data_IF_696491158553
#
_entry.id   IF_696491158553
#
_cell.length_a   1.000
_cell.length_b   1.000
_cell.length_c   1.000
_cell.angle_alpha   90.00
_cell.angle_beta   90.00
_cell.angle_gamma   90.00
#
_symmetry.space_group_name_H-M   'P 1'
#
loop_
_entity.id
_entity.type
_entity.pdbx_description
1 polymer ?
#
# COMPACT_ATOMS: atom_id res chain seq x y z
N UNK A 1 -12.30 17.68 7.53
CA UNK A 1 -12.45 15.88 7.30
C UNK A 1 -11.38 15.35 7.25
N UNK A 2 -11.10 15.14 8.52
CA UNK A 2 -10.37 13.26 8.84
C UNK A 2 -10.25 12.58 8.38
N UNK A 3 -9.36 12.18 7.29
CA UNK A 3 -9.24 11.05 6.68
C UNK A 3 -8.93 9.74 7.78
N UNK A 4 -10.43 8.99 8.22
CA UNK A 4 -10.44 8.42 8.88
C UNK A 4 -9.61 7.59 8.60
N UNK A 5 -8.46 6.51 8.50
CA UNK A 5 -8.03 5.26 7.86
C UNK A 5 -8.36 4.72 8.41
N UNK A 6 -8.37 3.61 7.90
CA UNK A 6 -9.50 2.59 7.52
C UNK A 6 -8.07 1.58 8.90
N UNK A 7 -8.37 1.08 9.56
CA UNK A 7 -7.71 -0.12 10.33
C UNK A 7 -8.57 -1.01 9.53
N UNK A 8 -8.07 -1.51 8.81
CA UNK A 8 -8.56 -2.98 8.09
C UNK A 8 -8.52 -3.96 9.40
N UNK A 9 -9.26 -4.06 9.75
CA UNK A 9 -9.40 -5.55 10.42
C UNK A 9 -7.84 -5.87 10.26
N UNK A 10 -6.50 -6.25 10.74
CA UNK A 10 -5.92 -7.17 10.46
C UNK A 10 -6.49 -8.59 10.85
N UNK A 11 -6.97 -9.06 9.61
CA UNK A 11 -7.63 -10.07 9.80
C UNK A 11 -7.21 -10.88 10.35
N UNK A 12 -7.30 -11.98 11.47
CA UNK A 12 -6.84 -12.60 12.55
C UNK A 12 -6.04 -13.56 11.74
N UNK A 13 -4.58 -13.31 12.48
CA UNK A 13 -3.26 -13.72 11.19
C UNK A 13 -3.35 -15.32 11.88
N UNK A 14 -4.23 -16.69 11.32
CA UNK A 14 -4.19 -17.44 11.05
C UNK A 14 -3.00 -18.17 11.39
N UNK A 15 -2.96 -19.13 12.32
CA UNK A 15 -1.23 -19.84 11.70
C UNK A 15 -0.98 -20.38 10.29
N UNK A 16 -2.02 -21.08 9.92
CA UNK A 16 -2.22 -21.39 8.62
C UNK A 16 -1.66 -20.38 7.83
N UNK A 17 -2.22 -19.37 7.82
CA UNK A 17 -1.72 -18.14 6.71
C UNK A 17 -0.69 -17.74 6.96
N UNK A 18 0.21 -17.71 8.05
CA UNK A 18 1.81 -17.09 7.87
C UNK A 18 2.41 -18.63 7.07
N UNK A 19 2.12 -19.27 7.65
CA UNK A 19 3.10 -21.03 6.65
C UNK A 19 2.72 -20.27 5.23
N UNK A 20 1.50 -20.23 4.62
CA UNK A 20 1.57 -19.99 3.20
C UNK A 20 1.97 -18.81 2.64
N UNK A 21 1.78 -17.71 3.16
CA UNK A 21 2.92 -16.45 3.26
C UNK A 21 4.13 -16.70 3.14
N UNK A 22 4.52 -18.08 4.19
CA UNK A 22 5.80 -18.04 4.10
C UNK A 22 6.60 -18.74 3.05
N UNK A 23 5.91 -19.53 2.59
CA UNK A 23 6.35 -20.66 1.44
C UNK A 23 6.19 -20.18 0.18
N UNK A 24 5.31 -19.20 -0.08
CA UNK A 24 4.75 -18.31 -1.29
C UNK A 24 6.84 -17.68 -1.16
N UNK A 25 6.39 -16.89 -0.35
CA UNK A 25 7.61 -15.77 -0.19
C UNK A 25 8.65 -16.04 -0.13
N UNK A 26 9.16 -17.64 0.50
CA UNK A 26 10.41 -18.54 0.37
C UNK A 26 11.21 -18.96 -0.93
N UNK A 27 9.82 -19.31 -1.36
CA UNK A 27 9.95 -20.03 -2.50
C UNK A 27 10.38 -18.77 -4.18
N UNK A 28 9.84 -17.68 -3.61
CA UNK A 28 9.54 -16.78 -4.61
C UNK A 28 11.03 -16.04 -4.66
N UNK A 29 12.03 -15.56 -2.76
CA UNK A 29 12.64 -15.09 -2.89
C UNK A 29 13.76 -16.01 -2.95
N UNK A 30 14.11 -17.41 -3.12
CA UNK A 30 15.05 -18.39 -3.69
C UNK A 30 15.32 -18.60 -5.07
N UNK A 31 13.39 -18.60 -6.21
CA UNK A 31 14.07 -18.28 -8.04
C UNK A 31 14.07 -17.10 -8.12
N UNK A 32 14.06 -16.01 -7.57
CA UNK A 32 15.13 -14.40 -8.21
C UNK A 32 16.06 -14.40 -8.04
N UNK A 33 16.66 -15.20 -6.72
CA UNK A 33 17.91 -15.27 -6.53
C UNK A 33 18.86 -16.50 -7.72
N UNK A 34 18.03 -17.52 -8.42
CA UNK A 34 18.92 -18.68 -9.00
C UNK A 34 19.16 -19.41 -8.34
N UNK A 35 18.65 -19.84 -7.07
CA UNK A 35 18.95 -20.63 -6.05
C UNK A 35 18.27 -22.42 -5.97
N UNK A 36 18.98 -23.19 -6.36
CA UNK A 36 18.40 -24.07 -5.95
C UNK A 36 17.92 -24.32 -4.64
N UNK A 37 17.17 -25.45 -4.43
CA UNK A 37 16.57 -26.55 -2.92
C UNK A 37 18.15 -26.88 -1.85
N UNK A 38 19.35 -27.08 -2.82
CA UNK A 38 20.20 -27.80 -2.41
C UNK A 38 21.14 -26.36 -1.86
N UNK A 39 21.43 -25.89 -2.89
CA UNK A 39 21.87 -24.41 -2.22
C UNK A 39 21.32 -23.59 -1.48
N UNK A 40 20.25 -23.78 -1.12
CA UNK A 40 19.67 -22.51 -0.09
C UNK A 40 19.87 -23.27 0.96
N UNK A 41 19.79 -24.71 0.98
CA UNK A 41 20.18 -25.62 1.93
C UNK A 41 21.41 -25.65 2.54
N UNK A 42 22.58 -25.26 1.74
CA UNK A 42 23.73 -25.25 1.87
C UNK A 42 23.93 -23.61 3.08
N UNK A 43 23.88 -22.47 2.04
CA UNK A 43 23.64 -21.00 2.88
C UNK A 43 22.85 -21.07 4.04
N UNK A 44 21.86 -21.75 4.23
CA UNK A 44 20.74 -21.39 5.32
C UNK A 44 20.81 -22.55 6.80
N UNK A 45 22.12 -23.75 5.85
CA UNK A 45 22.25 -24.89 7.52
C UNK A 45 20.99 -25.94 7.80
N UNK A 46 19.85 -25.15 6.59
CA UNK A 46 18.49 -25.93 6.99
C UNK A 46 18.37 -27.24 5.72
N UNK A 47 18.12 -28.48 5.91
CA UNK A 47 17.78 -29.52 5.61
C UNK A 47 17.04 -29.55 4.56
N UNK A 48 17.73 -29.87 3.07
CA UNK A 48 16.55 -29.59 1.80
C UNK A 48 15.22 -30.27 2.19
N UNK A 49 14.99 -31.55 2.38
CA UNK A 49 13.38 -32.09 3.30
C UNK A 49 13.04 -31.09 3.39
N UNK A 50 13.50 -30.27 4.58
CA UNK A 50 12.52 -29.42 5.07
C UNK A 50 12.79 -28.07 4.75
N UNK A 51 13.11 -27.66 3.63
CA UNK A 51 13.03 -26.24 2.64
C UNK A 51 11.79 -25.99 1.86
N UNK A 52 12.14 -28.00 1.40
CA UNK A 52 10.69 -28.26 0.40
C UNK A 52 9.32 -28.31 0.87
N UNK A 53 9.52 -29.00 2.53
CA UNK A 53 8.11 -29.09 3.53
C UNK A 53 7.29 -27.49 3.26
N UNK A 54 8.80 -26.47 3.96
CA UNK A 54 8.15 -24.79 4.27
C UNK A 54 7.84 -24.13 2.95
N UNK A 55 8.44 -25.04 1.35
CA UNK A 55 7.98 -24.07 0.37
C UNK A 55 6.55 -24.72 0.12
N UNK A 56 6.73 -25.51 0.24
CA UNK A 56 4.92 -26.54 0.55
C UNK A 56 3.89 -26.18 1.26
N UNK A 57 4.18 -24.89 2.10
CA UNK A 57 3.60 -24.65 3.61
C UNK A 57 2.98 -25.90 4.33
N UNK A 58 3.77 -26.95 4.33
CA UNK A 58 3.31 -28.22 5.10
C UNK A 58 4.48 -27.87 6.36
N UNK A 59 5.02 -27.22 6.58
CA UNK A 59 6.12 -27.46 7.29
C UNK A 59 5.78 -26.20 8.62
N UNK A 60 6.20 -26.57 9.92
CA UNK A 60 6.41 -25.67 11.12
C UNK A 60 7.80 -24.99 11.28
N UNK A 61 7.57 -23.26 10.97
CA UNK A 61 8.83 -23.42 10.92
C UNK A 61 9.11 -22.50 12.27
N UNK A 62 10.18 -22.68 13.07
CA UNK A 62 10.43 -21.94 13.74
C UNK A 62 10.90 -20.87 14.18
N UNK A 63 11.22 -19.68 14.91
CA UNK A 63 11.91 -18.32 14.77
C UNK A 63 13.13 -18.65 13.86
N UNK A 64 13.92 -19.88 14.74
CA UNK A 64 15.37 -19.70 14.60
C UNK A 64 15.01 -20.01 13.15
N UNK A 65 14.41 -21.24 12.48
CA UNK A 65 14.60 -21.23 11.00
C UNK A 65 14.26 -19.80 9.89
N UNK A 66 12.93 -19.05 10.37
CA UNK A 66 13.05 -17.82 9.82
C UNK A 66 14.25 -17.10 9.75
N UNK A 67 15.08 -16.79 11.00
CA UNK A 67 16.32 -16.01 11.02
C UNK A 67 17.40 -16.66 10.09
N UNK A 68 17.51 -17.91 9.93
CA UNK A 68 18.42 -18.20 9.13
C UNK A 68 18.18 -18.23 7.12
N UNK A 69 16.64 -18.38 7.27
CA UNK A 69 16.22 -18.43 5.91
C UNK A 69 16.71 -16.74 5.82
N UNK A 70 16.29 -15.63 6.54
CA UNK A 70 16.57 -14.37 6.19
C UNK A 70 17.86 -13.70 5.97
N UNK A 71 18.78 -14.29 6.94
CA UNK A 71 20.38 -14.24 6.39
C UNK A 71 20.92 -15.14 5.25
N UNK A 72 20.20 -16.42 4.87
CA UNK A 72 20.77 -16.90 3.67
C UNK A 72 20.04 -16.45 2.17
N UNK A 73 19.28 -15.06 2.27
CA UNK A 73 18.29 -14.84 1.27
C UNK A 73 18.71 -13.53 1.03
N UNK A 74 19.11 -13.13 2.29
CA UNK A 74 19.44 -11.83 2.39
C UNK A 74 18.37 -10.82 2.26
N UNK A 75 17.44 -11.04 3.37
CA UNK A 75 16.02 -10.57 3.28
C UNK A 75 15.80 -9.86 4.85
N UNK A 76 15.34 -9.32 4.84
CA UNK A 76 14.46 -8.88 6.57
C UNK A 76 13.50 -9.73 6.44
N UNK A 77 13.04 -9.99 7.55
CA UNK A 77 12.12 -11.23 8.10
C UNK A 77 10.68 -10.92 7.61
N UNK A 78 10.41 -9.45 7.69
CA UNK A 78 9.36 -8.74 7.53
C UNK A 78 9.00 -8.91 5.15
N UNK A 79 10.09 -9.31 5.27
CA UNK A 79 9.92 -9.42 3.51
C UNK A 79 9.51 -11.03 3.38
N UNK A 80 9.82 -11.83 4.24
CA UNK A 80 9.56 -13.13 4.07
C UNK A 80 8.06 -13.72 4.69
N UNK A 81 7.85 -12.32 5.39
CA UNK A 81 5.98 -12.65 5.79
C UNK A 81 5.12 -11.60 5.57
N UNK A 82 5.46 -10.89 4.42
CA UNK A 82 4.79 -10.04 3.98
C UNK A 82 4.03 -10.36 2.71
N UNK A 83 2.12 -10.25 3.22
CA UNK A 83 1.42 -10.85 2.31
C UNK A 83 1.61 -10.53 0.76
N UNK A 84 2.38 -9.22 0.57
CA UNK A 84 2.39 -8.49 -0.50
C UNK A 84 3.37 -9.12 -1.53
N UNK A 85 3.97 -10.13 -1.46
CA UNK A 85 5.03 -10.98 -2.32
C UNK A 85 4.32 -12.43 -2.89
N UNK A 86 2.93 -11.99 -3.24
CA UNK A 86 1.64 -13.12 -4.01
C UNK A 86 2.12 -12.91 -5.60
N UNK A 87 2.54 -13.82 -6.38
CA UNK A 87 2.51 -13.80 -7.74
C UNK A 87 2.90 -12.47 -8.87
N UNK A 88 3.10 -11.58 -8.26
CA UNK A 88 3.83 -9.98 -8.81
C UNK A 88 2.01 -9.53 -9.80
N UNK A 89 1.28 -10.18 -9.65
CA UNK A 89 -0.05 -9.72 -10.17
C UNK A 89 -1.16 -9.51 -8.84
N UNK A 90 -1.58 -7.81 -9.18
CA UNK A 90 -2.79 -7.70 -7.89
C UNK A 90 -4.08 -7.37 -9.02
N UNK A 91 -4.69 -8.32 -8.91
CA UNK A 91 -5.76 -7.46 -9.27
C UNK A 91 -7.01 -7.10 -8.43
N UNK A 92 -7.76 -5.88 -8.61
CA UNK A 92 -8.65 -5.24 -7.83
C UNK A 92 -9.61 -4.85 -8.63
N UNK A 93 -11.12 -5.83 -8.46
CA UNK A 93 -12.12 -5.06 -9.26
C UNK A 93 -12.93 -4.45 -8.44
N UNK A 94 -13.42 -3.52 -9.54
CA UNK A 94 -14.50 -2.56 -8.89
C UNK A 94 -15.55 -2.33 -8.44
N UNK A 95 -16.22 -3.72 -8.38
CA UNK A 95 -17.16 -4.36 -7.36
C UNK A 95 -17.24 -4.52 -6.23
N UNK A 96 -15.98 -4.66 -5.65
CA UNK A 96 -15.21 -5.83 -4.83
C UNK A 96 -14.69 -4.61 -3.76
N UNK A 97 -14.47 -3.15 -4.25
CA UNK A 97 -14.20 -1.90 -3.50
C UNK A 97 -14.90 -1.37 -2.82
N UNK A 98 -15.32 -1.35 -1.37
CA UNK A 98 -15.87 -0.29 -1.05
C UNK A 98 -15.23 1.27 -1.10
N UNK A 99 -16.47 2.09 -1.61
CA UNK A 99 -16.17 3.45 -1.35
C UNK A 99 -15.54 4.41 0.13
N UNK A 100 -14.41 5.16 0.16
CA UNK A 100 -14.10 6.04 1.49
C UNK A 100 -15.11 7.22 0.72
N UNK A 101 -16.59 7.18 1.12
CA UNK A 101 -17.46 8.54 0.86
C UNK A 101 -17.30 9.92 1.66
N UNK A 102 -16.07 10.62 1.06
CA UNK A 102 -16.40 11.92 1.33
C UNK A 102 -17.82 13.36 0.66
N UNK A 103 -17.83 14.21 1.12
CA UNK A 103 -18.71 15.18 0.62
C UNK A 103 -18.42 15.86 -0.75
N UNK A 104 -17.21 15.68 -1.41
CA UNK A 104 -17.22 15.90 -2.71
C UNK A 104 -15.81 15.05 -3.78
N UNK A 105 -15.81 13.99 -2.86
CA UNK A 105 -15.06 13.05 -2.71
C UNK A 105 -15.00 11.69 -2.80
N UNK A 106 -14.94 10.79 -3.62
CA UNK A 106 -15.12 9.40 -3.25
C UNK A 106 -14.10 8.95 -4.10
N UNK A 107 -13.31 7.61 -2.83
CA UNK A 107 -11.89 7.27 -3.38
C UNK A 107 -12.02 5.72 -2.68
N UNK A 108 -12.03 5.20 -3.98
CA UNK A 108 -11.49 3.63 -4.10
C UNK A 108 -10.67 2.98 -4.26
N UNK A 109 -9.77 2.67 -2.65
CA UNK A 109 -8.93 2.26 -2.49
C UNK A 109 -8.34 1.16 -3.48
N UNK A 110 -7.15 1.06 -4.27
CA UNK A 110 -6.61 -0.07 -5.34
C UNK A 110 -5.51 -1.02 -4.89
N UNK A 111 -4.63 -0.03 -4.04
CA UNK A 111 -3.12 -0.90 -3.80
C UNK A 111 -2.64 0.14 -2.67
N UNK A 112 -2.23 0.01 -1.46
CA UNK A 112 -0.74 0.09 -0.98
C UNK A 112 0.81 -0.21 -1.11
N UNK A 113 1.67 -0.29 -1.24
CA UNK A 113 2.83 -0.53 -1.65
C UNK A 113 3.91 0.51 -0.70
N UNK A 114 5.04 -0.56 0.11
CA UNK A 114 5.66 -0.10 0.98
C UNK A 114 6.72 -0.50 0.45
N UNK A 115 8.02 0.31 0.36
CA UNK A 115 9.31 0.25 -0.34
C UNK A 115 10.01 1.09 0.77
N UNK A 116 10.80 0.22 1.38
CA UNK A 116 11.83 1.11 2.32
C UNK A 116 10.68 1.73 3.45
N UNK A 117 11.28 3.48 3.72
CA UNK A 117 10.00 3.65 4.19
C UNK A 117 9.21 4.64 3.58
N UNK A 118 9.25 4.19 2.40
CA UNK A 118 7.98 5.22 1.75
C UNK A 118 6.88 4.08 1.00
N UNK A 119 5.81 4.66 1.45
CA UNK A 119 4.30 4.53 1.11
C UNK A 119 3.74 4.91 0.02
N UNK A 120 3.15 4.32 -0.66
CA UNK A 120 2.76 4.30 -2.01
C UNK A 120 0.97 4.10 -1.72
N UNK A 121 -0.14 5.13 -1.60
CA UNK A 121 -1.24 4.07 -1.97
C UNK A 121 -1.54 4.92 -3.05
N UNK A 122 -2.99 4.05 -3.62
CA UNK A 122 -3.33 4.26 -4.92
C UNK A 122 -5.11 4.32 -4.72
N UNK A 123 -5.58 5.49 -6.07
CA UNK A 123 -6.84 5.34 -5.39
C UNK A 123 -7.31 5.59 -6.77
N UNK A 124 -8.73 5.02 -7.03
CA UNK A 124 -9.49 5.67 -8.30
C UNK A 124 -10.74 6.43 -7.45
N UNK A 125 -10.21 8.09 -8.22
CA UNK A 125 -11.03 8.84 -7.13
C UNK A 125 -12.17 9.51 -8.16
N UNK A 126 -12.96 9.44 -7.27
CA UNK A 126 -14.59 10.29 -7.93
C UNK A 126 -15.00 11.88 -7.19
N UNK A 127 -14.28 12.59 -7.92
CA UNK A 127 -14.82 14.07 -7.82
C UNK A 127 -15.85 14.49 -8.29
N UNK A 128 -16.99 14.66 -7.30
CA UNK A 128 -18.13 14.91 -7.53
C UNK A 128 -18.28 16.45 -7.53
N UNK A 129 -18.21 17.05 -6.51
CA UNK A 129 -18.07 18.69 -6.03
C UNK A 129 -16.81 19.21 -5.66
N UNK A 130 -16.78 20.02 -4.96
CA UNK A 130 -15.76 20.56 -4.74
C UNK A 130 -15.42 20.44 -3.44
N UNK A 131 -14.65 19.91 -2.77
CA UNK A 131 -13.76 19.10 -1.82
C UNK A 131 -12.17 20.03 -1.51
N UNK A 132 -12.22 20.50 -0.33
CA UNK A 132 -11.14 21.02 0.15
C UNK A 132 -10.40 20.27 1.46
N UNK A 133 -9.28 20.32 1.13
CA UNK A 133 -8.48 19.83 2.41
C UNK A 133 -7.32 21.15 3.34
N UNK A 134 -6.99 21.26 4.03
CA UNK A 134 -6.12 22.26 5.43
C UNK A 134 -4.90 21.57 5.24
N UNK A 135 -4.71 20.08 4.60
CA UNK A 135 -3.15 19.85 4.51
C UNK A 135 -2.72 18.73 4.86
N UNK A 136 -2.63 17.72 4.11
CA UNK A 136 -2.04 16.46 5.16
C UNK A 136 -0.37 15.70 4.93
N UNK A 137 -0.06 15.01 5.23
CA UNK A 137 1.79 14.40 5.15
C UNK A 137 1.59 14.00 3.54
N UNK A 138 2.52 14.49 2.94
CA UNK A 138 3.16 13.84 2.10
C UNK A 138 2.91 14.33 0.50
N UNK A 139 3.08 13.93 -0.71
CA UNK A 139 2.99 14.62 -2.25
C UNK A 139 1.52 13.44 -2.75
N UNK A 140 0.69 14.70 -3.41
CA UNK A 140 -0.16 13.65 -4.31
C UNK A 140 0.38 14.23 -5.44
N UNK A 141 -0.10 13.12 -6.15
CA UNK A 141 0.06 12.67 -7.68
C UNK A 141 -1.63 12.75 -8.26
N UNK A 142 -1.95 13.40 -9.16
CA UNK A 142 -3.40 13.17 -9.91
C UNK A 142 -3.40 12.75 -11.16
N UNK A 143 -4.13 12.24 -11.69
CA UNK A 143 -3.84 11.77 -13.33
C UNK A 143 -5.54 11.97 -13.85
N UNK A 144 -5.67 12.88 -14.48
CA UNK A 144 -7.20 12.86 -15.03
C UNK A 144 -7.75 11.88 -15.27
N UNK A 145 -8.47 11.02 -15.52
CA UNK A 145 -9.30 9.90 -16.53
C UNK A 145 -10.24 10.52 -17.18
N UNK A 146 -11.24 10.88 -17.09
CA UNK A 146 -12.61 12.00 -17.40
C UNK A 146 -12.73 12.86 -16.95
N UNK A 147 -13.81 14.10 -17.42
CA UNK A 147 -14.11 15.08 -17.27
C UNK A 147 -12.76 16.28 -16.82
N UNK A 148 -13.77 17.13 -16.62
CA UNK A 148 -12.44 18.47 -15.85
C UNK A 148 -11.79 18.92 -14.62
N UNK A 149 -11.10 18.55 -14.23
CA UNK A 149 -10.88 19.06 -12.54
C UNK A 149 -10.42 20.15 -12.78
N UNK A 150 -10.72 20.99 -11.98
CA UNK A 150 -9.80 22.23 -10.77
C UNK A 150 -9.27 21.53 -9.93
N UNK A 151 -7.73 22.36 -9.60
CA UNK A 151 -6.88 22.17 -8.56
C UNK A 151 -6.57 23.36 -8.14
N UNK A 152 -6.87 23.27 -6.86
CA UNK A 152 -6.14 24.70 -6.18
C UNK A 152 -4.96 23.85 -4.96
N UNK A 153 -4.03 25.09 -5.18
CA UNK A 153 -2.85 24.42 -4.03
C UNK A 153 -2.50 25.60 -3.62
N UNK A 154 -2.29 26.25 -2.31
CA UNK A 154 -1.64 27.40 -1.93
C UNK A 154 -2.23 28.81 -2.50
N UNK A 155 -3.46 28.62 -3.07
CA UNK A 155 -4.00 29.89 -3.47
C UNK A 155 -3.92 29.43 -5.13
N UNK A 156 -3.03 28.74 -5.52
CA UNK A 156 -2.76 28.56 -7.10
C UNK A 156 -3.97 27.68 -8.07
N UNK A 157 -4.92 28.32 -8.62
CA UNK A 157 -5.94 27.44 -9.11
C UNK A 157 -5.01 26.64 -10.46
N UNK A 158 -5.45 25.54 -10.94
CA UNK A 158 -5.19 24.77 -12.98
C UNK A 158 -6.26 24.31 -12.72
N UNK A 159 -6.60 24.40 -14.14
CA UNK A 159 -7.76 23.28 -14.85
C UNK A 159 -6.81 22.25 -15.47
N UNK A 160 -7.72 21.14 -15.71
CA UNK A 160 -7.16 19.80 -15.87
C UNK A 160 -7.86 19.01 -16.59
N UNK A 161 -8.03 18.72 -18.21
CA UNK A 161 -8.55 17.67 -18.93
C UNK A 161 -7.72 16.22 -18.84
N UNK A 162 -8.72 15.02 -19.56
CA UNK A 162 -8.25 13.75 -19.42
C UNK A 162 -6.81 13.66 -20.03
N UNK A 163 -5.77 13.04 -19.48
CA UNK A 163 -4.40 12.61 -19.85
C UNK A 163 -3.38 13.86 -18.70
N UNK A 164 -4.06 15.11 -18.40
CA UNK A 164 -3.42 15.50 -17.73
C UNK A 164 -2.73 15.58 -16.11
N UNK A 165 -1.54 15.22 -16.00
CA UNK A 165 -1.15 15.09 -14.47
C UNK A 165 -0.74 16.47 -13.90
N UNK A 166 -1.42 16.43 -12.06
CA UNK A 166 -0.34 17.16 -11.39
C UNK A 166 0.12 16.39 -10.09
N UNK A 167 1.35 16.99 -9.91
CA UNK A 167 1.45 16.89 -8.36
C UNK A 167 2.09 18.01 -7.87
N UNK A 168 2.21 17.66 -6.35
CA UNK A 168 2.12 18.76 -5.00
C UNK A 168 2.40 18.13 -3.82
N UNK A 169 3.07 18.96 -2.90
CA UNK A 169 2.74 18.89 -1.55
C UNK A 169 1.85 19.09 -0.69
N UNK A 170 1.16 17.85 -0.60
CA UNK A 170 0.17 17.85 0.17
C UNK A 170 -0.01 18.52 1.76
N UNK A 171 0.98 18.64 2.28
CA UNK A 171 1.52 19.98 3.50
C UNK A 171 0.55 20.84 3.00
N UNK A 172 0.65 21.47 1.60
CA UNK A 172 -0.11 22.68 1.51
C UNK A 172 -1.97 22.45 1.84
N UNK A 173 -2.61 23.81 1.88
CA UNK A 173 -3.95 23.65 1.86
C UNK A 173 -4.02 23.28 0.16
N UNK A 174 -4.80 22.46 -0.22
CA UNK A 174 -5.84 22.11 -1.44
C UNK A 174 -6.76 21.56 -1.33
N UNK A 175 -7.10 21.40 -2.70
CA UNK A 175 -9.04 21.86 -2.89
C UNK A 175 -8.84 20.87 -4.31
N UNK A 176 -9.97 20.15 -4.88
CA UNK A 176 -10.44 19.82 -6.05
C UNK A 176 -11.76 19.94 -5.97
N UNK A 177 -11.95 20.39 -7.41
CA UNK A 177 -13.21 20.84 -7.64
C UNK A 177 -13.61 20.05 -9.24
N UNK A 178 -15.07 19.36 -9.28
CA UNK A 178 -15.42 19.25 -10.68
C UNK A 178 -15.98 20.39 -11.38
N UNK A 179 -15.67 20.37 -12.51
CA UNK A 179 -16.16 21.79 -13.09
C UNK A 179 -17.34 21.23 -14.16
N UNK A 180 -17.46 20.44 -14.91
CA UNK A 180 -18.51 20.21 -15.65
C UNK A 180 -19.32 19.01 -15.68
N UNK A 181 -19.09 18.77 -14.22
CA UNK A 181 -19.64 17.27 -13.78
C UNK A 181 -18.53 16.11 -12.93
N UNK A 182 -19.15 15.32 -12.66
CA UNK A 182 -18.51 14.12 -12.16
C UNK A 182 -17.12 13.91 -12.78
N UNK A 183 -15.90 13.94 -12.23
CA UNK A 183 -14.67 13.65 -12.34
C UNK A 183 -14.10 12.35 -12.22
N UNK A 184 -13.29 11.75 -12.93
CA UNK A 184 -12.74 10.37 -12.42
C UNK A 184 -11.28 10.69 -12.96
N UNK A 185 -10.51 9.96 -11.80
CA UNK A 185 -9.18 10.29 -11.88
C UNK A 185 -8.36 9.31 -11.18
N UNK A 186 -7.15 9.00 -11.09
CA UNK A 186 -6.29 7.61 -10.22
C UNK A 186 -5.27 9.01 -9.59
N UNK A 187 -5.60 8.94 -8.33
CA UNK A 187 -4.82 9.45 -7.16
C UNK A 187 -4.07 8.63 -6.34
N UNK A 188 -2.63 8.78 -6.64
CA UNK A 188 -1.20 8.27 -5.78
C UNK A 188 -1.31 9.67 -4.70
N UNK A 189 -1.09 8.78 -3.51
CA UNK A 189 -0.27 9.43 -2.14
C UNK A 189 1.02 8.64 -1.99
N UNK A 190 1.93 9.75 -1.72
CA UNK A 190 3.02 9.15 -1.22
C UNK A 190 3.59 9.53 -0.05
N UNK A 191 3.98 9.24 1.09
CA UNK A 191 4.85 9.53 2.49
C UNK A 191 5.73 8.62 2.99
N UNK A 192 6.20 9.00 3.91
CA UNK A 192 7.17 8.25 4.65
C UNK A 192 6.51 7.16 5.68
N UNK A 193 6.70 6.54 6.18
CA UNK A 193 5.97 5.54 7.07
C UNK A 193 6.20 5.87 8.78
N UNK A 194 7.01 6.82 8.71
CA UNK A 194 7.34 7.00 10.09
C UNK A 194 6.34 8.84 10.31
N UNK A 195 5.64 9.03 9.34
CA UNK A 195 4.89 10.10 9.45
C UNK A 195 3.50 9.48 9.66
N UNK A 196 2.93 8.49 9.34
CA UNK A 196 1.86 7.47 10.33
C UNK A 196 1.15 7.86 11.48
N UNK A 197 2.47 8.10 12.66
CA UNK A 197 2.14 7.68 13.71
C UNK A 197 2.06 9.39 14.68
N UNK A 198 1.65 10.39 14.00
CA UNK A 198 1.49 11.73 14.13
C UNK A 198 0.07 12.54 13.64
N UNK A 199 -0.81 11.64 13.22
CA UNK A 199 -1.95 12.61 13.02
C UNK A 199 -3.25 11.66 13.59
N UNK A 200 -2.96 11.89 15.16
CA UNK A 200 -3.71 11.90 16.18
C UNK A 200 -4.37 13.39 16.38
N UNK A 201 -5.14 13.47 16.25
CA UNK A 201 -5.66 14.76 16.54
C UNK A 201 -6.10 15.25 18.36
N UNK A 202 -5.33 15.35 19.11
CA UNK A 202 -5.39 15.85 20.35
C UNK A 202 -6.51 16.27 20.86
N UNK A 203 -7.19 15.73 21.58
CA UNK A 203 -8.66 16.17 22.11
C UNK A 203 -7.96 16.61 23.24
N UNK A 204 -8.25 18.33 22.86
CA UNK A 204 -8.55 18.55 24.07
C UNK A 204 -10.03 18.97 24.81
N UNK A 205 -9.91 18.36 25.63
CA UNK A 205 -10.97 18.32 26.84
C UNK A 205 -10.73 20.00 27.45
N UNK A 206 -11.34 20.70 27.08
CA UNK A 206 -12.05 21.75 27.90
C UNK A 206 -13.05 21.72 29.38
N UNK A 207 -12.55 21.99 30.22
CA UNK A 207 -12.97 22.31 31.52
C UNK A 207 -14.10 23.54 31.64
#
# INVERSE_FOLDING_TARGET
>A
MVVRYIEREVGIVTDESVRELLALNLRHARTERNLSLSELSRLSKIGKATLSQLEAGAGNPTIETVFSLSRALELPISDLLDQRRGNGVTVVRAAEVEALRGEGVDLHPLRGIVTGDTVFEVYDQVVRSRQDSLGHMGTEHTIVQAGRLGVRVDGREVELGPGDYVGFDASLPHGYTALDGPVRSVLLLQYRSDQRLHSTPGCSGSS
#
